data_IF_946625752553
#
_entry.id   IF_946625752553
#
_cell.length_a   1.000
_cell.length_b   1.000
_cell.length_c   1.000
_cell.angle_alpha   90.00
_cell.angle_beta   90.00
_cell.angle_gamma   90.00
#
_symmetry.space_group_name_H-M   'P 1'
#
loop_
_entity.id
_entity.type
_entity.pdbx_description
1 polymer ?
#
# COMPACT_ATOMS: atom_id res chain seq x y z
N UNK A 1 33.68 9.66 -3.95
CA UNK A 1 32.92 8.60 -5.15
C UNK A 1 33.69 7.38 -4.56
N UNK A 2 33.12 6.38 -4.12
CA UNK A 2 33.70 4.36 -3.93
C UNK A 2 32.84 4.39 -5.07
N UNK A 3 32.68 3.95 -6.02
CA UNK A 3 32.48 2.64 -7.01
C UNK A 3 33.54 1.92 -6.65
N UNK A 4 33.24 1.05 -5.74
CA UNK A 4 33.98 -0.44 -6.05
C UNK A 4 33.80 -1.30 -7.21
N UNK A 5 34.23 -1.06 -8.20
CA UNK A 5 34.23 -1.95 -9.30
C UNK A 5 35.59 -3.82 -9.20
N UNK A 6 34.68 -4.30 -9.67
CA UNK A 6 35.57 -5.42 -9.35
C UNK A 6 35.26 -6.19 -10.63
N UNK A 7 36.19 -5.96 -11.66
CA UNK A 7 37.03 -6.69 -12.56
C UNK A 7 36.70 -7.68 -13.00
N UNK A 8 36.12 -8.98 -13.00
CA UNK A 8 36.37 -10.34 -13.68
C UNK A 8 36.59 -10.56 -15.69
N UNK A 9 36.92 -10.19 -15.82
CA UNK A 9 37.17 -10.43 -17.33
C UNK A 9 36.60 -9.39 -18.56
N UNK A 10 35.27 -9.42 -18.99
CA UNK A 10 34.96 -8.74 -19.98
C UNK A 10 33.48 -8.02 -19.44
N UNK A 11 33.19 -8.34 -17.97
CA UNK A 11 31.98 -7.96 -17.08
C UNK A 11 32.44 -7.27 -15.99
N UNK A 12 32.00 -5.75 -16.03
CA UNK A 12 31.97 -4.81 -14.76
C UNK A 12 30.33 -4.77 -13.97
N UNK A 13 31.12 -5.33 -13.04
CA UNK A 13 29.53 -5.10 -11.58
C UNK A 13 30.13 -4.34 -11.00
N UNK A 14 29.11 -2.83 -11.08
CA UNK A 14 28.93 -1.81 -10.36
C UNK A 14 28.53 -2.53 -8.66
N UNK A 15 28.97 -2.08 -7.78
CA UNK A 15 28.12 -2.14 -6.46
C UNK A 15 27.68 -1.19 -5.93
N UNK A 16 26.71 -0.93 -6.00
CA UNK A 16 25.74 0.45 -5.08
C UNK A 16 26.10 0.14 -3.04
N UNK A 17 27.33 0.34 -2.57
CA UNK A 17 27.75 0.18 -1.35
C UNK A 17 27.09 1.80 -0.54
N UNK A 18 26.38 1.11 0.73
CA UNK A 18 25.93 2.41 2.04
C UNK A 18 26.88 1.83 3.27
N UNK A 19 27.66 2.86 3.45
CA UNK A 19 28.58 2.94 4.40
C UNK A 19 27.43 4.30 5.89
N UNK A 20 27.60 3.39 6.72
CA UNK A 20 27.39 4.43 8.09
C UNK A 20 28.32 4.76 8.81
N UNK A 21 28.52 5.96 8.97
CA UNK A 21 29.85 6.50 10.22
C UNK A 21 29.14 7.33 11.67
N UNK A 22 30.02 7.03 12.29
CA UNK A 22 29.80 7.68 13.46
C UNK A 22 31.10 8.43 13.84
N UNK A 23 30.93 9.55 14.48
CA UNK A 23 32.32 10.67 14.98
C UNK A 23 32.66 9.84 16.29
N UNK A 24 33.41 9.38 16.55
CA UNK A 24 33.64 9.01 18.47
C UNK A 24 34.00 9.92 19.19
N UNK A 25 33.33 9.94 20.49
CA UNK A 25 33.21 10.96 21.35
C UNK A 25 34.57 10.38 22.15
N UNK A 26 35.28 11.27 23.37
CA UNK A 26 35.91 10.91 24.12
C UNK A 26 35.84 10.46 25.33
N UNK A 27 34.06 9.81 25.38
CA UNK A 27 33.71 9.16 26.31
C UNK A 27 32.84 7.96 26.15
N UNK A 28 33.03 7.77 24.88
CA UNK A 28 33.17 6.23 24.37
C UNK A 28 34.42 4.97 24.73
N UNK A 29 33.84 3.96 25.34
CA UNK A 29 34.91 3.02 25.53
C UNK A 29 34.35 1.81 25.39
N UNK A 30 33.53 1.81 24.62
CA UNK A 30 33.39 -0.09 23.65
C UNK A 30 33.28 0.55 22.27
N UNK A 31 34.25 -0.19 21.61
CA UNK A 31 33.79 -0.40 19.69
C UNK A 31 32.38 -0.71 19.78
N UNK A 32 32.33 -1.60 20.34
CA UNK A 32 30.72 -2.48 19.72
C UNK A 32 29.64 -1.54 19.97
N UNK A 33 29.72 -0.48 20.72
CA UNK A 33 28.48 0.48 20.71
C UNK A 33 28.83 1.00 19.43
N UNK A 34 29.97 1.60 19.23
CA UNK A 34 30.42 2.81 18.62
C UNK A 34 30.66 2.19 16.89
N UNK A 35 30.43 0.83 16.61
CA UNK A 35 30.08 -0.31 15.25
C UNK A 35 28.33 -0.28 15.59
N UNK A 36 27.79 -0.39 16.04
CA UNK A 36 26.53 -0.54 16.85
C UNK A 36 25.67 0.93 16.10
N UNK A 37 26.22 2.07 16.53
CA UNK A 37 25.83 3.38 15.99
C UNK A 37 25.97 3.50 14.19
N UNK A 38 27.08 3.28 14.11
CA UNK A 38 27.62 3.07 12.73
C UNK A 38 26.78 2.44 11.74
N UNK A 39 26.20 1.26 12.14
CA UNK A 39 25.16 0.62 11.66
C UNK A 39 24.17 0.77 11.51
N UNK A 40 23.38 1.79 12.53
CA UNK A 40 22.01 2.57 12.82
C UNK A 40 22.06 3.03 11.21
N UNK A 41 23.60 4.21 11.58
CA UNK A 41 23.42 5.46 10.32
C UNK A 41 23.38 4.43 8.86
N UNK A 42 23.88 3.84 8.67
CA UNK A 42 24.19 2.55 7.59
C UNK A 42 22.57 2.28 6.89
N UNK A 43 22.24 1.71 8.00
CA UNK A 43 20.89 1.23 7.49
C UNK A 43 19.64 2.36 7.65
N UNK A 44 19.54 3.13 8.20
CA UNK A 44 18.61 4.76 8.03
C UNK A 44 18.63 4.91 6.00
N UNK A 45 19.77 4.65 5.51
CA UNK A 45 19.92 5.25 3.98
C UNK A 45 19.38 3.68 3.01
N UNK A 46 19.87 2.31 3.42
CA UNK A 46 19.65 1.35 2.73
C UNK A 46 18.26 1.68 1.81
N UNK A 47 18.92 1.29 0.51
CA UNK A 47 17.65 1.32 -0.38
C UNK A 47 17.45 2.61 -0.93
N UNK A 48 17.54 3.82 -0.24
CA UNK A 48 17.60 4.98 -0.98
C UNK A 48 18.49 5.69 -2.08
N UNK A 49 18.08 5.63 -3.26
CA UNK A 49 19.10 5.85 -4.36
C UNK A 49 19.88 7.63 -4.67
N UNK A 50 20.93 7.13 -4.13
CA UNK A 50 22.23 8.57 -4.47
C UNK A 50 22.45 8.84 -2.99
N UNK A 51 22.00 7.87 -1.99
CA UNK A 51 22.58 8.20 -0.43
C UNK A 51 23.51 6.80 -0.06
N UNK A 52 25.02 7.23 -0.50
CA UNK A 52 26.13 6.14 0.36
C UNK A 52 26.43 6.47 0.88
N UNK A 53 26.30 7.58 2.06
CA UNK A 53 26.29 7.34 3.31
C UNK A 53 25.80 8.06 4.75
N UNK A 54 25.68 8.06 5.90
CA UNK A 54 24.82 8.90 6.29
C UNK A 54 25.67 8.48 7.64
N UNK A 55 26.04 9.72 8.47
CA UNK A 55 26.27 10.32 9.87
C UNK A 55 25.43 9.55 10.94
N UNK A 56 25.58 9.06 11.84
CA UNK A 56 24.98 8.46 13.09
C UNK A 56 24.50 10.21 13.91
N UNK A 57 23.48 10.15 14.33
CA UNK A 57 22.94 11.15 15.23
C UNK A 57 22.20 10.39 16.69
N UNK A 58 21.87 11.21 17.53
CA UNK A 58 20.85 10.50 18.45
C UNK A 58 19.28 10.61 17.98
N UNK A 59 19.37 11.39 17.40
CA UNK A 59 17.40 11.30 16.43
C UNK A 59 17.54 10.19 15.63
N UNK A 60 18.75 9.82 15.51
CA UNK A 60 18.07 8.57 14.69
C UNK A 60 17.68 7.16 15.26
N UNK A 61 18.83 7.39 16.40
CA UNK A 61 18.45 6.64 17.49
C UNK A 61 16.89 6.46 18.34
N UNK A 62 16.64 7.61 18.36
CA UNK A 62 15.32 8.21 19.39
C UNK A 62 14.08 7.52 18.16
N UNK A 63 13.94 7.95 16.52
CA UNK A 63 13.23 8.06 15.99
C UNK A 63 13.41 6.32 15.83
N UNK A 64 14.65 5.27 15.75
CA UNK A 64 14.57 3.89 15.77
C UNK A 64 13.33 3.16 16.89
N UNK A 65 13.75 4.36 18.03
CA UNK A 65 12.85 3.45 18.92
C UNK A 65 11.73 3.88 19.05
N UNK A 66 11.13 4.57 18.43
CA UNK A 66 9.95 5.27 18.09
C UNK A 66 9.23 3.88 17.17
N UNK A 67 10.02 3.94 16.19
CA UNK A 67 9.37 3.01 15.24
C UNK A 67 9.06 1.53 15.88
N UNK A 68 10.12 1.01 16.36
CA UNK A 68 10.13 -0.14 17.41
C UNK A 68 8.86 -0.43 18.15
N UNK A 69 8.78 0.81 18.86
CA UNK A 69 7.52 0.88 19.66
C UNK A 69 6.49 0.60 18.67
N UNK A 70 6.03 1.26 17.97
CA UNK A 70 4.84 1.60 16.85
C UNK A 70 4.60 0.14 16.54
N UNK A 71 5.63 -0.23 16.25
CA UNK A 71 5.25 -1.76 15.53
C UNK A 71 5.58 -2.89 16.82
N UNK A 72 5.58 -3.03 17.92
CA UNK A 72 4.92 -3.79 18.88
C UNK A 72 3.67 -3.37 19.39
N UNK A 73 3.32 -2.19 19.55
CA UNK A 73 1.92 -1.87 19.42
C UNK A 73 0.91 -2.08 18.49
N UNK A 74 1.54 -2.21 17.44
CA UNK A 74 0.67 -2.77 16.17
C UNK A 74 0.72 -4.45 16.54
N UNK A 75 1.91 -5.12 16.80
CA UNK A 75 1.50 -6.33 16.72
C UNK A 75 0.57 -7.15 17.98
N UNK A 76 0.71 -6.15 19.09
CA UNK A 76 -0.06 -6.46 20.34
C UNK A 76 -1.77 -6.09 20.48
N UNK A 77 -1.89 -5.32 19.19
CA UNK A 77 -2.65 -5.50 18.80
C UNK A 77 -3.86 -6.02 17.80
N UNK A 78 -2.70 -6.80 17.08
CA UNK A 78 -3.50 -7.72 16.27
C UNK A 78 -3.59 -9.20 17.36
N UNK A 79 -2.09 -9.31 18.18
CA UNK A 79 -2.90 -10.77 19.19
C UNK A 79 -4.04 -10.27 20.02
N UNK A 80 -4.40 -9.27 20.91
CA UNK A 80 -5.44 -8.89 21.80
C UNK A 80 -6.59 -8.44 20.60
N UNK A 81 -6.51 -8.93 19.13
CA UNK A 81 -7.76 -8.26 18.31
C UNK A 81 -8.35 -7.10 18.60
N UNK A 82 -7.50 -6.49 18.93
CA UNK A 82 -7.99 -5.15 19.29
C UNK A 82 -8.02 -3.75 17.62
N UNK A 83 -7.39 -4.80 16.48
CA UNK A 83 -7.51 -4.03 15.37
C UNK A 83 -8.61 -3.48 15.07
N UNK A 84 -8.86 -2.38 14.67
CA UNK A 84 -10.68 -2.16 14.34
C UNK A 84 -10.49 -2.24 12.29
N UNK A 85 -11.64 -3.18 11.80
CA UNK A 85 -11.90 -3.04 11.08
C UNK A 85 -12.99 -1.96 10.27
N UNK A 86 -12.51 -1.16 9.76
CA UNK A 86 -13.08 -0.06 9.05
C UNK A 86 -13.80 -0.27 7.61
N UNK A 87 -14.76 0.36 6.95
CA UNK A 87 -15.12 -0.20 5.15
C UNK A 87 -14.95 1.49 5.28
N UNK A 88 -14.52 1.95 4.15
CA UNK A 88 -14.45 3.52 3.44
C UNK A 88 -15.72 2.96 1.92
N UNK A 89 -16.72 3.56 1.77
CA UNK A 89 -17.55 3.42 0.94
C UNK A 89 -17.27 3.64 -0.04
N UNK A 90 -17.21 3.44 -1.62
CA UNK A 90 -16.90 3.94 -2.98
C UNK A 90 -18.07 3.62 -3.64
N UNK A 91 -18.25 5.06 -4.68
CA UNK A 91 -19.67 5.58 -5.03
C UNK A 91 -19.18 5.59 -6.54
N UNK A 92 -20.00 4.92 -7.42
CA UNK A 92 -20.04 5.57 -8.79
C UNK A 92 -21.31 6.17 -9.25
N UNK A 93 -20.89 7.88 -9.62
CA UNK A 93 -21.96 8.90 -10.14
C UNK A 93 -22.40 9.20 -8.82
N UNK A 94 -23.41 9.27 -8.55
CA UNK A 94 -24.60 9.84 -7.31
C UNK A 94 -23.57 9.53 -5.93
N UNK A 95 -23.84 10.26 -4.62
CA UNK A 95 -23.04 10.15 -3.91
C UNK A 95 -23.97 8.57 -2.99
N UNK A 96 -24.94 8.34 -3.09
CA UNK A 96 -26.13 7.30 -2.82
C UNK A 96 -25.70 5.80 -3.58
N UNK A 97 -24.91 5.99 -4.73
CA UNK A 97 -24.79 4.37 -5.22
C UNK A 97 -23.55 3.95 -5.01
N UNK A 98 -23.90 3.16 -3.82
CA UNK A 98 -22.55 2.83 -3.39
C UNK A 98 -22.38 1.19 -3.74
N UNK A 99 -20.92 1.22 -4.58
CA UNK A 99 -21.03 0.16 -5.51
C UNK A 99 -19.78 -0.73 -5.35
N UNK A 100 -19.19 -0.68 -4.36
CA UNK A 100 -18.09 -1.20 -3.55
C UNK A 100 -17.51 -0.44 -2.19
N UNK A 101 -16.26 -1.49 -1.68
CA UNK A 101 -15.23 -0.10 -0.44
C UNK A 101 -14.28 -0.80 -0.61
N UNK A 102 -13.22 -0.01 0.40
CA UNK A 102 -11.78 -0.15 0.92
C UNK A 102 -11.75 -0.53 2.25
N UNK A 103 -11.22 -1.71 2.44
CA UNK A 103 -11.00 -2.11 3.98
C UNK A 103 -9.87 -1.36 4.91
N UNK A 104 -10.10 -0.78 5.60
CA UNK A 104 -9.19 0.29 6.16
C UNK A 104 -8.99 -0.19 7.44
N UNK A 105 -7.94 -0.57 8.09
CA UNK A 105 -7.76 -1.13 9.72
C UNK A 105 -7.02 0.13 10.54
N UNK A 106 -7.46 0.35 11.32
CA UNK A 106 -7.06 0.92 12.44
C UNK A 106 -6.64 0.76 13.70
N UNK A 107 -5.64 1.08 14.38
CA UNK A 107 -5.17 0.96 15.58
C UNK A 107 -5.41 2.25 16.40
N UNK A 108 -5.52 2.12 17.48
CA UNK A 108 -5.77 3.17 18.69
C UNK A 108 -4.12 2.57 19.47
N UNK A 109 -3.71 4.02 18.90
CA UNK A 109 -1.93 3.99 19.54
C UNK A 109 -2.47 4.84 21.11
N UNK A 110 -1.64 4.54 21.91
CA UNK A 110 -1.06 4.68 23.63
C UNK A 110 -0.72 6.28 23.42
N UNK A 111 -0.36 6.98 22.22
CA UNK A 111 -0.52 8.51 22.31
C UNK A 111 -2.09 8.69 22.12
N UNK A 112 -3.04 7.88 21.70
CA UNK A 112 -4.64 8.15 21.64
C UNK A 112 -5.00 8.81 20.39
N UNK A 113 -3.36 8.72 19.46
CA UNK A 113 -4.03 8.80 18.20
C UNK A 113 -4.29 7.74 17.33
N UNK A 114 -5.46 7.77 15.99
CA UNK A 114 -5.27 6.04 15.71
C UNK A 114 -4.74 6.45 14.28
N UNK A 115 -3.64 5.10 13.54
CA UNK A 115 -2.52 4.54 12.76
C UNK A 115 -3.55 3.87 12.50
N UNK A 116 -3.98 4.64 10.68
CA UNK A 116 -4.66 3.67 9.53
C UNK A 116 -3.49 2.88 8.41
N UNK A 117 -4.40 1.77 8.09
CA UNK A 117 -3.75 0.80 7.12
C UNK A 117 -2.29 1.28 6.41
N UNK A 118 -1.92 2.67 5.73
CA UNK A 118 -1.42 3.18 4.94
C UNK A 118 0.21 3.30 6.02
N UNK A 119 -0.11 3.66 7.28
CA UNK A 119 0.67 4.11 8.45
C UNK A 119 1.22 2.62 9.37
N UNK A 120 0.35 2.07 9.04
CA UNK A 120 0.59 0.76 9.89
C UNK A 120 1.44 0.01 8.76
N UNK A 121 0.90 -0.29 7.22
CA UNK A 121 1.71 -1.35 6.63
C UNK A 121 3.44 -0.62 6.13
N UNK A 122 3.15 1.09 6.45
CA UNK A 122 4.73 1.60 6.24
C UNK A 122 5.88 0.99 7.75
N UNK A 123 5.15 1.17 8.80
CA UNK A 123 6.07 0.54 10.11
C UNK A 123 6.35 -1.03 9.74
N UNK A 124 5.29 -1.64 9.21
CA UNK A 124 5.18 -2.99 9.35
C UNK A 124 6.25 -3.66 8.05
N UNK A 125 6.16 -3.04 7.32
CA UNK A 125 7.30 -3.47 5.86
C UNK A 125 8.45 -2.87 6.36
N UNK A 126 8.74 -1.91 6.96
CA UNK A 126 10.18 -1.29 7.36
C UNK A 126 10.69 -2.52 8.90
N UNK A 127 9.95 -3.05 9.68
CA UNK A 127 9.90 -4.20 10.39
C UNK A 127 9.97 -5.29 10.14
N UNK A 128 9.92 -6.02 8.95
CA UNK A 128 10.07 -7.44 8.37
C UNK A 128 9.07 -8.26 8.62
N UNK A 129 7.84 -8.01 9.38
CA UNK A 129 6.97 -8.34 10.01
C UNK A 129 5.23 -8.18 9.03
N UNK A 130 5.46 -7.81 7.91
CA UNK A 130 4.75 -7.81 6.86
C UNK A 130 3.21 -9.00 7.23
N UNK A 131 3.99 -9.83 6.53
CA UNK A 131 3.02 -11.18 6.41
C UNK A 131 1.91 -11.14 6.99
N UNK A 132 2.20 -11.12 8.85
CA UNK A 132 1.39 -11.48 9.36
C UNK A 132 0.38 -10.74 9.24
N UNK A 133 0.26 -9.22 9.41
CA UNK A 133 -1.04 -7.94 9.45
C UNK A 133 -1.82 -8.60 8.11
N UNK A 134 -1.05 -8.51 6.73
CA UNK A 134 -1.95 -8.39 5.77
C UNK A 134 -3.17 -9.85 5.51
N UNK A 135 -1.92 -10.90 6.37
CA UNK A 135 -2.79 -12.57 6.67
C UNK A 135 -4.15 -11.93 7.46
N UNK A 136 -3.80 -11.47 8.53
CA UNK A 136 -4.97 -10.79 9.45
C UNK A 136 -5.84 -10.36 8.88
N UNK A 137 -5.77 -9.05 8.35
CA UNK A 137 -6.34 -8.18 7.75
C UNK A 137 -7.40 -8.89 6.71
N UNK A 138 -6.90 -9.30 5.99
CA UNK A 138 -7.52 -10.47 4.73
C UNK A 138 -8.33 -11.23 4.98
N UNK A 139 -7.92 -12.11 6.15
CA UNK A 139 -8.84 -13.32 6.90
C UNK A 139 -9.90 -12.69 7.58
N UNK A 140 -9.91 -11.18 8.50
CA UNK A 140 -11.02 -10.64 9.13
C UNK A 140 -12.27 -10.04 8.21
N UNK A 141 -11.65 -9.86 7.34
CA UNK A 141 -12.64 -8.98 6.01
C UNK A 141 -13.39 -9.97 5.15
N UNK A 142 -12.48 -10.83 5.24
CA UNK A 142 -13.20 -12.25 3.94
C UNK A 142 -14.23 -12.56 5.01
N UNK A 143 -13.79 -13.08 5.83
CA UNK A 143 -14.66 -13.92 7.21
C UNK A 143 -16.12 -12.85 7.49
N UNK A 144 -16.35 -11.56 7.60
CA UNK A 144 -17.31 -11.04 7.53
C UNK A 144 -17.74 -10.99 6.28
N UNK A 145 -17.78 -10.18 4.97
CA UNK A 145 -18.04 -10.68 4.14
C UNK A 145 -18.84 -12.39 3.19
N UNK A 146 -17.68 -12.82 4.23
CA UNK A 146 -18.48 -14.56 3.39
C UNK A 146 -19.53 -15.15 4.10
N UNK A 147 -19.59 -14.50 5.56
CA UNK A 147 -20.44 -15.02 6.57
C UNK A 147 -22.13 -14.07 5.94
N UNK A 148 -21.78 -13.21 5.20
CA UNK A 148 -22.70 -12.54 4.66
C UNK A 148 -23.17 -13.38 3.11
N UNK A 149 -22.29 -13.38 2.65
CA UNK A 149 -22.62 -14.34 1.32
C UNK A 149 -23.31 -15.46 1.51
N UNK A 150 -22.69 -16.54 2.65
CA UNK A 150 -23.53 -17.48 2.65
C UNK A 150 -24.90 -17.35 3.55
N UNK A 151 -25.33 -16.20 3.71
CA UNK A 151 -26.55 -16.20 4.42
C UNK A 151 -27.51 -15.75 3.47
N UNK A 152 -26.94 -15.30 1.97
CA UNK A 152 -27.56 -14.76 0.79
C UNK A 152 -27.88 -13.42 0.98
N UNK A 153 -27.29 -12.77 1.97
CA UNK A 153 -27.12 -11.18 1.89
C UNK A 153 -26.38 -10.65 1.13
N UNK A 154 -26.72 -9.19 0.88
CA UNK A 154 -26.23 -8.12 -0.39
C UNK A 154 -24.38 -8.16 -0.27
N UNK A 155 -23.91 -8.34 -0.59
CA UNK A 155 -22.85 -8.14 -0.81
C UNK A 155 -22.23 -6.64 -2.07
N UNK A 156 -20.83 -6.42 -1.85
CA UNK A 156 -20.22 -5.66 -2.35
C UNK A 156 -19.05 -5.72 -2.74
N UNK A 157 -18.38 -5.30 -4.01
CA UNK A 157 -16.69 -5.78 -4.31
C UNK A 157 -15.90 -5.12 -2.75
N UNK A 158 -14.82 -5.60 -2.59
CA UNK A 158 -14.29 -5.41 -1.53
C UNK A 158 -12.71 -5.19 -1.79
N UNK A 159 -12.16 -4.00 -1.19
CA UNK A 159 -10.89 -3.60 -1.72
C UNK A 159 -10.48 -4.04 -0.68
N UNK A 160 -9.01 -4.18 -0.90
CA UNK A 160 -7.57 -4.44 0.26
C UNK A 160 -6.17 -3.99 -0.12
N UNK A 161 -5.66 -3.50 0.82
CA UNK A 161 -4.10 -3.17 -0.13
C UNK A 161 -3.09 -4.13 0.63
N UNK A 162 -2.56 -4.68 -0.42
CA UNK A 162 -1.26 -5.57 -0.21
C UNK A 162 -0.14 -4.99 -0.72
N UNK A 163 0.81 -5.42 -0.19
CA UNK A 163 2.84 -5.14 -0.93
C UNK A 163 3.16 -6.07 -1.48
N UNK A 164 4.17 -5.40 -2.00
CA UNK A 164 4.96 -6.21 -2.92
C UNK A 164 5.41 -7.38 -2.32
N UNK A 165 6.25 -7.61 -1.13
CA UNK A 165 7.02 -8.14 -0.33
C UNK A 165 5.67 -9.71 0.28
N UNK A 166 4.76 -9.29 0.59
CA UNK A 166 3.49 -9.78 0.91
C UNK A 166 3.20 -11.01 -0.40
N UNK A 167 2.94 -10.57 -1.68
CA UNK A 167 2.66 -10.84 -3.15
C UNK A 167 3.64 -11.54 -3.75
N UNK A 168 5.25 -10.84 -3.16
CA UNK A 168 5.54 -12.26 -3.18
C UNK A 168 6.52 -13.19 -2.90
N UNK A 169 5.88 -13.55 -1.96
CA UNK A 169 6.23 -14.74 -0.95
C UNK A 169 5.77 -16.04 -1.47
N UNK A 170 7.04 -16.78 -1.36
CA UNK A 170 6.88 -18.16 -2.34
C UNK A 170 5.09 -18.66 -1.91
N UNK A 171 4.78 -18.73 -0.77
CA UNK A 171 3.29 -19.72 -0.74
C UNK A 171 2.04 -18.02 -0.51
N UNK A 172 2.54 -16.92 -1.25
CA UNK A 172 1.28 -16.12 -1.10
C UNK A 172 -0.17 -16.07 -2.25
N UNK A 173 -0.11 -16.63 -3.14
CA UNK A 173 -1.16 -17.08 -3.76
C UNK A 173 -1.89 -18.29 -3.01
N UNK A 174 -1.07 -19.56 -2.67
CA UNK A 174 -2.00 -20.84 -1.71
C UNK A 174 -2.42 -20.04 -0.67
N UNK A 175 -1.87 -18.79 0.24
CA UNK A 175 -2.66 -18.39 1.70
C UNK A 175 -3.82 -17.24 0.98
N UNK A 176 -3.81 -16.55 -0.26
CA UNK A 176 -4.58 -15.72 -0.32
C UNK A 176 -6.16 -16.55 -0.68
N UNK A 177 -5.75 -17.92 -1.58
CA UNK A 177 -6.68 -18.70 -1.88
C UNK A 177 -7.25 -19.64 -0.97
N UNK A 178 -6.79 -19.72 0.10
CA UNK A 178 -6.92 -20.48 1.58
C UNK A 178 -7.95 -19.50 1.98
N UNK A 179 -7.44 -18.36 2.11
CA UNK A 179 -8.56 -17.10 3.01
C UNK A 179 -9.70 -17.11 2.21
N UNK A 180 -9.35 -16.47 1.01
CA UNK A 180 -10.75 -16.29 0.58
C UNK A 180 -11.44 -17.39 0.16
N UNK A 181 -11.01 -18.29 -0.44
CA UNK A 181 -12.20 -19.04 -1.43
C UNK A 181 -12.37 -20.61 -0.13
N UNK A 182 -11.18 -21.41 0.25
CA UNK A 182 -11.58 -22.22 1.11
C UNK A 182 -12.13 -21.85 2.49
N UNK A 183 -11.49 -20.87 3.25
CA UNK A 183 -12.32 -20.42 4.68
C UNK A 183 -13.30 -19.57 4.86
N UNK A 184 -13.51 -19.01 3.64
CA UNK A 184 -14.43 -18.01 3.66
C UNK A 184 -15.49 -18.37 2.66
N UNK A 185 -15.21 -18.99 1.58
CA UNK A 185 -15.90 -19.08 0.36
C UNK A 185 -16.59 -18.12 -0.36
N UNK A 186 -15.41 -17.04 -0.41
CA UNK A 186 -15.86 -16.21 -1.55
C UNK A 186 -15.39 -16.80 -2.90
N UNK A 187 -15.81 -15.41 -3.87
CA UNK A 187 -15.56 -15.36 -5.01
C UNK A 187 -14.30 -14.25 -5.37
N UNK A 188 -13.08 -14.99 -5.97
CA UNK A 188 -11.94 -14.32 -6.31
C UNK A 188 -12.30 -12.90 -6.45
N UNK A 189 -13.36 -12.65 -7.81
CA UNK A 189 -13.70 -11.32 -8.59
C UNK A 189 -14.58 -10.59 -7.35
N UNK A 190 -15.05 -10.88 -6.13
CA UNK A 190 -15.55 -10.08 -5.47
C UNK A 190 -14.16 -9.78 -4.46
N UNK A 191 -12.94 -9.64 -4.71
CA UNK A 191 -12.18 -8.60 -3.96
C UNK A 191 -10.75 -8.27 -5.24
N UNK A 192 -10.63 -7.23 -4.53
CA UNK A 192 -9.73 -6.12 -5.22
C UNK A 192 -8.24 -6.19 -4.34
N UNK A 193 -7.41 -6.68 -5.05
CA UNK A 193 -5.96 -6.36 -4.41
C UNK A 193 -5.75 -4.69 -5.02
N UNK A 194 -5.09 -3.85 -3.92
CA UNK A 194 -4.39 -2.47 -4.40
C UNK A 194 -3.12 -2.89 -4.02
N UNK A 195 -2.40 -2.67 -5.21
CA UNK A 195 -0.93 -2.47 -5.09
C UNK A 195 -0.37 -1.03 -5.15
N UNK A 196 1.08 -0.86 -4.66
CA UNK A 196 1.04 0.67 -4.77
C UNK A 196 1.87 0.71 -5.53
N UNK A 197 1.86 1.25 -6.51
CA UNK A 197 2.58 2.11 -7.75
C UNK A 197 4.22 2.26 -7.19
N UNK A 198 4.82 2.37 -6.60
CA UNK A 198 6.01 2.37 -6.15
C UNK A 198 6.84 0.89 -6.03
N UNK A 199 5.86 -0.41 -6.37
CA UNK A 199 6.69 -1.57 -6.77
C UNK A 199 6.61 -2.09 -7.61
N UNK A 200 5.69 -1.25 -9.12
CA UNK A 200 5.86 -1.19 -10.36
C UNK A 200 7.33 -1.10 -10.77
N UNK A 201 7.93 0.30 -10.32
CA UNK A 201 9.51 0.84 -10.60
C UNK A 201 10.44 -0.26 -11.08
N UNK A 202 10.45 -0.92 -9.85
CA UNK A 202 11.82 -2.23 -9.89
C UNK A 202 11.24 -2.88 -9.35
N UNK A 203 10.19 -3.77 -10.05
CA UNK A 203 8.93 -4.66 -10.56
C UNK A 203 9.89 -6.28 -10.53
N UNK A 204 9.93 -7.10 -9.31
CA UNK A 204 10.41 -8.10 -9.35
C UNK A 204 10.14 -8.82 -10.61
N UNK A 205 10.88 -10.40 -10.32
CA UNK A 205 10.06 -11.49 -11.28
C UNK A 205 8.83 -11.89 -10.54
N UNK A 206 9.35 -12.22 -9.19
CA UNK A 206 8.31 -12.78 -8.26
C UNK A 206 7.11 -12.42 -8.28
N UNK A 207 7.17 -10.96 -7.81
CA UNK A 207 5.60 -10.15 -8.14
C UNK A 207 5.35 -10.13 -9.32
N UNK A 208 5.83 -9.92 -10.38
CA UNK A 208 5.30 -9.98 -11.79
C UNK A 208 4.30 -11.32 -11.94
N UNK A 209 4.97 -12.71 -11.37
CA UNK A 209 4.54 -13.72 -11.65
C UNK A 209 3.38 -13.77 -10.92
N UNK A 210 3.75 -13.09 -9.67
CA UNK A 210 1.88 -13.33 -8.72
C UNK A 210 1.62 -12.67 -8.98
N UNK A 211 1.04 -11.69 -9.41
CA UNK A 211 0.28 -10.55 -9.90
C UNK A 211 -0.69 -11.52 -11.49
N UNK A 212 0.39 -11.65 -12.33
CA UNK A 212 -0.25 -12.33 -13.11
C UNK A 212 -1.23 -13.84 -12.85
N UNK A 213 -0.35 -14.89 -11.76
CA UNK A 213 -1.69 -16.05 -11.49
C UNK A 213 -2.52 -15.60 -10.50
N UNK A 214 -2.63 -14.19 -9.73
CA UNK A 214 -3.65 -13.89 -9.17
C UNK A 214 -4.67 -13.62 -10.27
N UNK A 215 -4.59 -13.00 -11.11
CA UNK A 215 -5.44 -12.10 -12.37
C UNK A 215 -5.90 -13.46 -12.91
N UNK A 216 -4.85 -14.36 -13.01
CA UNK A 216 -5.26 -15.46 -14.04
C UNK A 216 -6.93 -16.84 -12.89
N UNK A 217 -6.74 -16.40 -11.83
CA UNK A 217 -7.22 -17.35 -10.74
C UNK A 217 -8.51 -16.25 -10.59
N UNK A 218 -9.04 -14.92 -11.07
CA UNK A 218 -9.90 -13.98 -11.15
C UNK A 218 -9.93 -12.96 -10.18
N UNK A 219 -8.46 -12.60 -9.33
CA UNK A 219 -8.71 -11.56 -8.57
C UNK A 219 -8.39 -10.39 -9.13
N UNK A 220 -9.15 -9.03 -9.32
CA UNK A 220 -8.88 -8.01 -9.68
C UNK A 220 -7.76 -7.19 -9.10
N UNK A 221 -6.61 -6.69 -9.44
CA UNK A 221 -5.39 -6.12 -9.29
C UNK A 221 -5.67 -4.54 -9.65
N UNK A 222 -5.53 -3.88 -8.95
CA UNK A 222 -5.64 -2.23 -9.10
C UNK A 222 -4.47 -1.61 -8.43
N UNK A 223 -3.93 -0.78 -9.58
CA UNK A 223 -2.50 0.23 -9.46
C UNK A 223 -3.02 1.36 -8.42
N UNK A 224 -2.90 1.05 -7.00
CA UNK A 224 -2.84 2.65 -6.52
C UNK A 224 -2.03 3.36 -6.52
N UNK A 225 -2.23 4.63 -5.68
CA UNK A 225 -1.61 6.12 -6.02
C UNK A 225 -0.47 6.25 -7.67
N UNK A 226 -1.54 5.77 -8.71
CA UNK A 226 -1.09 5.89 -9.60
C UNK A 226 -0.77 7.61 -10.00
N UNK A 227 0.80 7.29 -10.91
CA UNK A 227 0.89 8.57 -11.39
C UNK A 227 1.47 10.16 -9.94
N UNK A 228 1.80 9.24 -8.71
CA UNK A 228 2.11 9.77 -7.89
C UNK A 228 4.11 9.84 -7.53
N UNK A 229 4.33 9.51 -8.47
CA UNK A 229 6.06 9.58 -8.44
C UNK A 229 7.01 8.23 -9.20
N UNK A 230 6.05 7.68 -9.91
CA UNK A 230 6.88 7.08 -11.28
C UNK A 230 5.94 6.29 -11.90
N UNK A 231 5.67 6.42 -12.99
CA UNK A 231 4.66 5.85 -13.77
C UNK A 231 4.75 4.21 -14.47
N UNK A 232 4.44 3.57 -13.79
CA UNK A 232 4.22 2.35 -13.92
C UNK A 232 3.24 1.90 -15.03
N UNK A 233 3.41 2.52 -16.18
CA UNK A 233 3.03 2.37 -17.64
C UNK A 233 3.67 1.32 -18.72
N UNK A 234 4.64 1.09 -18.02
CA UNK A 234 5.45 -0.18 -18.97
C UNK A 234 4.70 -1.37 -17.96
N UNK A 235 4.72 -1.77 -16.71
CA UNK A 235 4.29 -2.74 -16.28
C UNK A 235 2.34 -3.13 -16.61
N UNK A 236 1.60 -1.79 -16.91
CA UNK A 236 0.63 -2.22 -17.56
C UNK A 236 0.68 -2.85 -19.33
N UNK A 237 1.56 -3.09 -20.05
CA UNK A 237 1.61 -4.03 -21.16
C UNK A 237 1.98 -5.65 -21.07
N UNK A 238 2.09 -5.89 -19.53
CA UNK A 238 2.53 -7.27 -19.25
C UNK A 238 1.77 -7.77 -18.48
N UNK A 239 0.96 -7.23 -17.23
CA UNK A 239 0.31 -7.10 -15.97
C UNK A 239 -1.40 -7.02 -16.25
N UNK A 240 -1.98 -8.40 -16.96
CA UNK A 240 -3.95 -7.44 -16.82
C UNK A 240 -4.14 -6.92 -15.92
N UNK A 241 -3.89 -5.78 -15.32
CA UNK A 241 -4.32 -5.15 -13.94
C UNK A 241 -5.85 -4.50 -14.48
N UNK A 242 -6.64 -5.01 -13.57
CA UNK A 242 -8.18 -4.28 -13.65
C UNK A 242 -8.21 -3.04 -13.46
N UNK A 243 -7.51 -1.79 -12.97
CA UNK A 243 -7.58 -0.38 -12.87
C UNK A 243 -6.75 -0.11 -12.15
N UNK A 244 -6.65 1.25 -12.49
CA UNK A 244 -5.87 2.05 -11.74
C UNK A 244 -6.43 3.16 -10.86
N UNK A 245 -5.99 3.42 -9.53
CA UNK A 245 -6.75 4.45 -8.66
C UNK A 245 -5.84 6.01 -8.51
N UNK A 246 -5.87 6.87 -8.75
CA UNK A 246 -5.57 7.72 -8.51
C UNK A 246 -5.50 8.34 -6.86
N UNK A 247 -4.87 9.15 -6.35
CA UNK A 247 -4.84 9.96 -4.97
C UNK A 247 -5.19 11.35 -5.40
N UNK A 248 -5.89 11.63 -4.54
CA UNK A 248 -6.61 12.89 -4.54
C UNK A 248 -5.24 14.61 -4.20
N UNK A 249 -4.31 13.65 -3.35
CA UNK A 249 -3.26 14.48 -3.07
C UNK A 249 -2.12 14.75 -4.91
N UNK A 250 -2.62 14.21 -5.36
CA UNK A 250 -1.89 14.25 -7.00
C UNK A 250 -2.63 15.83 -7.44
N UNK A 251 -3.56 16.02 -7.27
CA UNK A 251 -4.23 17.35 -7.47
C UNK A 251 -3.85 18.75 -6.77
N UNK A 252 -2.67 18.76 -7.49
CA UNK A 252 -2.33 19.73 -7.14
C UNK A 252 -2.78 21.63 -6.90
N UNK A 253 -3.05 21.45 -7.98
CA UNK A 253 -4.11 23.15 -8.61
C UNK A 253 -3.19 24.13 -8.48
N UNK A 254 -1.48 24.17 -8.34
CA UNK A 254 -1.14 25.07 -8.66
C UNK A 254 -0.45 25.92 -10.05
N UNK A 255 0.62 26.18 -10.15
CA UNK A 255 1.02 26.81 -11.66
C UNK A 255 0.70 25.84 -12.92
N UNK A 256 1.20 24.75 -12.31
CA UNK A 256 1.01 23.66 -13.97
C UNK A 256 -0.31 22.73 -13.58
N UNK A 257 -1.34 22.90 -13.16
CA UNK A 257 -2.35 22.68 -12.36
C UNK A 257 -3.09 22.10 -14.15
N UNK A 258 -3.35 23.26 -15.16
CA UNK A 258 -3.70 22.64 -16.03
C UNK A 258 -2.95 21.75 -17.03
N UNK A 259 -1.83 21.85 -16.98
CA UNK A 259 -0.53 20.84 -17.94
C UNK A 259 -0.87 19.48 -16.82
N UNK A 260 -1.09 19.29 -15.63
CA UNK A 260 -1.07 18.13 -15.20
C UNK A 260 -3.01 17.14 -15.12
N UNK A 261 -3.75 17.91 -15.07
CA UNK A 261 -4.93 17.82 -15.32
C UNK A 261 -5.04 17.22 -16.92
N UNK A 262 -4.19 17.64 -18.35
CA UNK A 262 -4.10 17.18 -19.68
C UNK A 262 -3.43 16.24 -19.31
N UNK A 263 -2.42 15.83 -18.83
CA UNK A 263 -1.85 14.60 -18.56
C UNK A 263 -2.88 13.86 -17.99
N UNK A 264 -3.38 13.85 -16.99
CA UNK A 264 -4.33 12.64 -16.01
C UNK A 264 -5.16 12.25 -16.62
N UNK A 265 -5.94 13.34 -17.54
CA UNK A 265 -6.97 12.90 -18.32
C UNK A 265 -6.41 11.90 -19.44
N UNK A 266 -5.49 12.10 -19.61
CA UNK A 266 -4.99 11.12 -21.12
C UNK A 266 -4.78 10.19 -20.19
N UNK A 267 -4.25 9.96 -19.51
CA UNK A 267 -4.11 8.96 -18.55
C UNK A 267 -5.20 7.78 -17.97
N UNK A 268 -6.34 8.77 -17.76
CA UNK A 268 -7.77 7.94 -17.86
C UNK A 268 -8.11 7.76 -19.28
N UNK A 269 -7.82 8.04 -20.11
CA UNK A 269 -8.36 7.93 -21.14
C UNK A 269 -7.83 6.67 -21.92
N UNK A 270 -6.58 6.28 -21.52
CA UNK A 270 -5.65 5.68 -21.67
C UNK A 270 -5.93 4.15 -21.35
N UNK A 271 -6.03 4.21 -19.96
CA UNK A 271 -6.85 3.23 -19.44
C UNK A 271 -7.92 2.57 -19.62
N UNK A 272 -9.02 3.56 -20.12
CA UNK A 272 -10.29 3.28 -20.37
C UNK A 272 -10.10 2.38 -21.30
N UNK A 273 -9.24 3.19 -22.75
CA UNK A 273 -9.26 2.31 -23.97
C UNK A 273 -8.28 0.55 -23.66
N UNK A 274 -7.95 0.89 -22.70
CA UNK A 274 -7.20 -0.68 -22.00
C UNK A 274 -8.33 -1.46 -21.36
N UNK A 275 -9.44 -1.13 -21.27
CA UNK A 275 -10.43 -1.78 -20.60
C UNK A 275 -10.62 -1.79 -19.21
N UNK A 276 -10.08 -0.89 -18.46
CA UNK A 276 -9.80 -0.57 -16.68
C UNK A 276 -10.73 0.27 -16.56
N UNK A 277 -10.92 0.11 -14.95
CA UNK A 277 -11.78 0.67 -14.50
C UNK A 277 -10.94 1.70 -13.63
N UNK A 278 -11.14 3.39 -13.49
CA UNK A 278 -10.39 4.00 -12.79
C UNK A 278 -10.74 4.55 -11.67
N UNK A 279 -10.35 4.60 -10.60
CA UNK A 279 -10.67 4.97 -9.09
C UNK A 279 -10.16 5.96 -8.68
N UNK A 280 -10.69 7.06 -8.36
CA UNK A 280 -10.12 8.13 -7.16
C UNK A 280 -10.26 8.31 -5.64
N UNK A 281 -9.22 7.94 -4.78
CA UNK A 281 -9.41 7.93 -3.33
C UNK A 281 -8.50 9.59 -3.11
N UNK A 282 -9.12 9.49 -1.31
CA UNK A 282 -8.53 10.69 -0.75
C UNK A 282 -8.87 11.91 -0.90
N UNK A 283 -10.38 11.96 -1.39
CA UNK A 283 -11.38 12.90 -1.85
C UNK A 283 -11.87 13.77 -0.33
N UNK A 284 -11.72 14.96 -0.13
CA UNK A 284 -11.97 15.66 1.38
C UNK A 284 -12.44 16.81 0.93
N UNK A 285 -12.20 17.47 -0.86
CA UNK A 285 -13.10 18.76 -0.83
C UNK A 285 -13.53 18.41 -2.13
N UNK A 286 -14.54 19.80 -2.41
CA UNK A 286 -15.22 19.48 -3.23
C UNK A 286 -14.35 19.71 -4.84
N UNK A 287 -13.51 20.85 -4.69
CA UNK A 287 -12.65 20.93 -5.82
C UNK A 287 -12.15 19.75 -6.07
N UNK A 288 -11.77 18.33 -5.18
CA UNK A 288 -11.02 17.60 -5.91
C UNK A 288 -12.07 16.67 -6.40
N UNK A 289 -13.10 16.56 -5.38
CA UNK A 289 -14.74 15.55 -6.29
C UNK A 289 -15.03 16.14 -7.88
N UNK A 290 -15.00 17.39 -7.92
CA UNK A 290 -14.74 17.70 -9.25
C UNK A 290 -14.19 17.75 -10.46
N UNK A 291 -12.59 17.96 -9.49
CA UNK A 291 -11.88 17.61 -10.55
C UNK A 291 -11.30 15.84 -10.72
N UNK A 292 -11.87 15.40 -9.86
CA UNK A 292 -11.77 13.73 -10.56
C UNK A 292 -12.80 12.82 -11.17
N UNK A 293 -13.92 13.68 -11.07
CA UNK A 293 -15.18 13.71 -12.22
C UNK A 293 -14.64 14.13 -13.49
N UNK A 294 -14.26 15.41 -13.62
CA UNK A 294 -13.99 15.86 -15.07
C UNK A 294 -12.88 15.53 -15.77
N UNK A 295 -11.58 14.99 -15.21
CA UNK A 295 -10.59 13.90 -15.38
C UNK A 295 -11.42 12.53 -15.96
N UNK A 296 -12.83 12.44 -15.63
CA UNK A 296 -13.12 10.88 -16.17
C UNK A 296 -13.19 9.68 -15.23
N UNK A 297 -12.88 9.80 -13.57
CA UNK A 297 -12.41 8.71 -12.85
C UNK A 297 -13.96 8.09 -12.67
N UNK A 298 -14.52 6.76 -12.57
CA UNK A 298 -15.54 6.11 -12.67
C UNK A 298 -16.01 5.51 -11.59
N UNK A 299 -15.33 5.31 -10.26
CA UNK A 299 -15.44 5.46 -8.85
C UNK A 299 -14.26 6.16 -8.39
N UNK A 300 -15.02 6.90 -7.17
CA UNK A 300 -14.83 7.89 -6.11
C UNK A 300 -14.79 6.89 -4.81
N UNK A 301 -14.03 7.78 -3.66
CA UNK A 301 -14.08 7.30 -2.60
C UNK A 301 -13.24 8.03 -2.01
N UNK A 302 -14.01 8.96 -1.14
CA UNK A 302 -12.90 10.09 0.58
C UNK A 302 -13.92 10.59 1.46
N UNK A 303 -13.58 11.31 2.78
CA UNK A 303 -14.59 11.87 3.42
C UNK A 303 -15.80 12.44 3.05
N UNK A 304 -15.67 13.44 1.95
CA UNK A 304 -16.45 14.34 1.61
C UNK A 304 -18.13 13.53 1.11
N UNK A 305 -17.81 12.19 0.73
CA UNK A 305 -18.97 11.01 0.69
C UNK A 305 -19.16 10.53 2.50
N UNK A 306 -18.21 10.01 1.84
CA UNK A 306 -18.69 8.59 3.43
C UNK A 306 -17.32 8.59 4.17
N UNK A 307 -17.09 9.01 5.50
CA UNK A 307 -16.02 8.54 6.17
C UNK A 307 -15.76 7.22 6.95
N UNK A 308 -14.10 6.43 7.10
CA UNK A 308 -14.51 5.18 7.37
C UNK A 308 -15.14 4.74 8.15
N UNK A 309 -15.95 3.56 7.75
CA UNK A 309 -17.00 3.60 9.16
C UNK A 309 -16.75 1.76 9.65
N UNK A 310 -17.43 1.64 11.14
CA UNK A 310 -17.02 0.27 11.62
C UNK A 310 -18.00 -0.70 10.86
N UNK A 311 -17.71 -2.11 10.46
CA UNK A 311 -18.63 -2.94 9.28
C UNK A 311 -20.37 -3.12 9.74
N UNK A 312 -20.61 -3.15 10.78
CA UNK A 312 -21.98 -2.82 11.51
C UNK A 312 -22.45 -1.90 10.93
N UNK A 313 -21.65 -0.53 10.78
CA UNK A 313 -22.80 0.79 10.25
C UNK A 313 -22.94 0.62 8.77
N UNK A 314 -21.85 -0.12 8.24
CA UNK A 314 -21.45 0.05 7.05
C UNK A 314 -22.70 -0.78 6.66
N UNK A 315 -22.44 -2.09 6.66
CA UNK A 315 -24.16 -3.25 6.46
C UNK A 315 -25.28 -2.52 6.63
N UNK A 316 -25.56 -1.77 7.95
CA UNK A 316 -26.56 -1.14 8.21
C UNK A 316 -27.17 -0.15 6.90
N UNK A 317 -26.38 0.63 6.36
CA UNK A 317 -26.82 1.86 5.69
C UNK A 317 -26.43 1.71 4.42
N UNK A 318 -25.44 0.27 3.21
CA UNK A 318 -25.12 0.02 2.00
C UNK A 318 -25.65 -1.54 1.76
N UNK A 319 -26.24 -2.33 2.42
CA UNK A 319 -25.96 -3.63 2.20
C UNK A 319 -27.38 -4.69 3.06
N UNK A 320 -28.30 -3.63 3.16
CA UNK A 320 -29.83 -3.78 3.09
C UNK A 320 -30.40 -4.68 2.18
#
# INVERSE_FOLDING_TARGET
HYQDEITNGENQIGFDTTNGLYLVEPTDNELGDMLEKADLARRSIKGIKGNHYAIYTDDLQQERFREERIIQEILDAMEKQTVEICYLPRIQGDKENVVGCTAVARIQMQAGQYLETDGILHYIERGGRLDKFSYFLLNQVCCSFGARKAKGLKTVPLAIQMTASQLSARNALSMIENIVEVQNKMDPSDLIIEVHERYFADMTSALQVALEQLCKRGYQIVISRFASHHTALHSLRTIPVKGIKFHAECFTGGKNGEREKTILKNIVIMAKELGMTVYCGGIHTKLQEEYAREIGCDMLEGEIFYGAMRNNVFEKCFLQ
#
